data_IF_124279393734
#
_entry.id   IF_124279393734
#
_cell.length_a   1.000
_cell.length_b   1.000
_cell.length_c   1.000
_cell.angle_alpha   90.00
_cell.angle_beta   90.00
_cell.angle_gamma   90.00
#
_symmetry.space_group_name_H-M   'P 1'
#
loop_
_entity.id
_entity.type
_entity.pdbx_description
1 polymer ?
#
# COMPACT_ATOMS: atom_id res chain seq x y z
N UNK A 1 0.06 -11.96 3.68
CA UNK A 1 0.15 -10.31 4.32
C UNK A 1 0.44 -9.45 3.42
N UNK A 2 -0.10 -8.66 2.98
CA UNK A 2 -0.26 -7.69 1.93
C UNK A 2 0.64 -6.31 2.42
N UNK A 3 1.75 -5.77 1.99
CA UNK A 3 2.23 -4.46 2.07
C UNK A 3 1.36 -3.41 2.17
N UNK A 4 1.81 -2.31 3.04
CA UNK A 4 0.76 -0.73 2.61
C UNK A 4 0.82 -0.44 1.40
N UNK A 5 1.82 -0.81 0.31
CA UNK A 5 1.40 -0.42 -1.01
C UNK A 5 0.33 -0.88 -1.90
N UNK A 6 0.24 -2.41 -1.34
CA UNK A 6 -1.29 -2.88 -1.95
C UNK A 6 -2.17 -2.24 -1.67
N UNK A 7 -2.46 -2.43 0.12
CA UNK A 7 -3.33 -1.25 0.44
C UNK A 7 -3.53 -0.34 -0.08
N UNK A 8 -2.52 0.63 -0.16
CA UNK A 8 -2.70 1.81 -0.94
C UNK A 8 -3.70 1.80 -2.01
N UNK A 9 -3.59 1.18 -2.96
CA UNK A 9 -3.83 0.59 -3.99
C UNK A 9 -5.53 0.04 -4.29
N UNK A 10 -5.59 -0.56 -3.07
CA UNK A 10 -7.17 -0.97 -3.08
C UNK A 10 -7.64 0.29 -2.10
N UNK A 11 -7.36 1.10 -1.09
CA UNK A 11 -7.84 2.12 -0.54
C UNK A 11 -8.22 3.07 -1.80
N UNK A 12 -7.55 3.58 -2.56
CA UNK A 12 -7.55 4.50 -3.86
C UNK A 12 -9.33 3.76 -4.75
N UNK A 13 -8.97 2.60 -4.85
CA UNK A 13 -10.13 1.53 -5.64
C UNK A 13 -11.23 1.76 -5.08
N UNK A 14 -11.46 1.46 -3.83
CA UNK A 14 -12.60 1.40 -2.69
C UNK A 14 -13.08 3.25 -2.45
N UNK A 15 -12.51 4.11 -2.58
CA UNK A 15 -12.71 5.11 -2.45
C UNK A 15 -13.28 5.98 -3.84
N UNK A 16 -12.98 5.40 -5.33
CA UNK A 16 -12.97 6.24 -6.06
C UNK A 16 -14.50 5.18 -6.49
N UNK A 17 -14.86 4.45 -5.86
CA UNK A 17 -15.99 3.62 -6.35
C UNK A 17 -17.60 3.19 -5.67
N UNK A 18 -18.14 4.34 -5.90
CA UNK A 18 -19.71 3.93 -4.30
C UNK A 18 -20.13 2.78 -4.31
N UNK A 19 -20.04 2.01 -4.98
CA UNK A 19 -20.53 0.40 -5.17
C UNK A 19 -19.49 -0.30 -4.20
N UNK A 20 -18.43 -0.09 -3.63
CA UNK A 20 -17.46 -0.74 -2.77
C UNK A 20 -17.71 -0.44 -1.49
N UNK A 21 -18.77 -1.11 -0.65
CA UNK A 21 -19.18 -0.42 0.56
C UNK A 21 -18.07 -1.30 1.86
N UNK A 22 -17.86 -2.89 1.18
CA UNK A 22 -17.15 -3.09 2.60
C UNK A 22 -15.81 -3.30 1.84
N UNK A 23 -14.49 -3.61 2.39
CA UNK A 23 -13.34 -4.14 2.68
C UNK A 23 -12.64 -4.28 3.70
N UNK A 24 -11.72 -5.69 3.41
CA UNK A 24 -11.09 -5.82 4.86
C UNK A 24 -9.33 -5.98 4.11
N UNK A 25 -9.25 -4.49 5.14
CA UNK A 25 -7.84 -4.21 5.13
C UNK A 25 -6.64 -4.19 6.03
N UNK A 26 -7.46 -4.79 7.31
CA UNK A 26 -6.84 -4.71 8.75
C UNK A 26 -5.76 -5.59 8.85
N UNK A 27 -4.82 -5.96 7.59
CA UNK A 27 -3.69 -6.49 7.56
C UNK A 27 -2.39 -5.82 8.05
N UNK A 28 -2.28 -4.56 7.33
CA UNK A 28 -1.28 -3.57 7.92
C UNK A 28 -1.51 -3.06 9.46
N UNK A 29 -2.61 -3.35 10.35
CA UNK A 29 -2.81 -3.19 11.80
C UNK A 29 -2.22 -3.99 12.58
N UNK A 30 -2.01 -5.41 11.78
CA UNK A 30 -1.64 -6.30 12.59
C UNK A 30 -0.33 -6.42 12.66
N UNK A 31 0.07 -6.02 11.60
CA UNK A 31 1.83 -5.22 11.61
C UNK A 31 2.69 -6.48 10.61
N UNK A 32 3.37 -5.64 9.60
CA UNK A 32 4.46 -6.57 9.43
C UNK A 32 5.63 -6.80 10.29
N UNK A 33 6.32 -7.46 10.55
CA UNK A 33 7.78 -7.02 11.47
C UNK A 33 8.53 -6.45 10.72
N UNK A 34 8.15 -5.74 9.70
CA UNK A 34 9.16 -4.72 8.81
C UNK A 34 8.09 -4.32 7.91
N UNK A 35 8.07 -2.85 7.91
CA UNK A 35 6.79 -1.82 7.09
C UNK A 35 8.00 -1.19 6.29
N UNK A 36 8.42 -1.39 4.83
CA UNK A 36 9.33 -1.06 4.00
C UNK A 36 8.75 0.52 3.33
N UNK A 37 7.42 0.60 3.33
CA UNK A 37 6.50 1.41 2.70
C UNK A 37 6.58 3.07 3.55
N UNK A 38 7.07 3.53 2.00
CA UNK A 38 6.96 5.10 2.68
C UNK A 38 5.99 6.08 1.84
N UNK A 39 5.41 6.66 2.45
CA UNK A 39 4.55 7.01 2.70
C UNK A 39 2.33 6.53 2.41
N UNK A 40 1.85 6.68 1.39
CA UNK A 40 0.53 5.70 1.80
C UNK A 40 -0.59 5.62 2.27
N UNK A 41 -1.45 4.33 2.28
CA UNK A 41 -2.92 5.06 2.84
C UNK A 41 -2.34 4.60 4.75
N UNK A 42 -2.99 5.58 5.73
CA UNK A 42 -2.90 5.11 6.45
C UNK A 42 -4.19 4.85 7.63
N UNK A 43 -4.20 4.40 8.88
CA UNK A 43 -5.28 4.40 9.98
C UNK A 43 -5.33 5.49 10.66
N UNK A 44 -6.53 5.97 10.99
CA UNK A 44 -6.72 6.97 12.22
C UNK A 44 -7.65 6.20 12.73
N UNK A 45 -7.07 5.49 13.62
CA UNK A 45 -8.40 4.69 14.17
C UNK A 45 -8.62 3.31 13.31
N UNK A 46 -10.19 3.17 13.38
CA UNK A 46 -10.13 2.21 12.44
C UNK A 46 -10.23 2.64 10.60
N UNK A 47 -10.48 4.27 11.01
CA UNK A 47 -10.85 4.69 9.28
C UNK A 47 -9.70 4.84 8.30
N UNK A 48 -9.86 4.34 7.37
CA UNK A 48 -8.49 4.51 6.16
C UNK A 48 -8.33 5.80 5.95
N UNK A 49 -7.58 6.04 5.52
CA UNK A 49 -7.00 8.09 5.09
C UNK A 49 -6.25 7.55 4.05
N UNK A 50 -5.96 7.99 2.68
CA UNK A 50 -5.82 8.24 1.56
C UNK A 50 -4.79 9.48 1.92
N UNK A 51 -3.50 9.08 1.11
CA UNK A 51 -2.24 10.38 1.18
C UNK A 51 -2.57 11.87 0.59
N UNK A 52 -2.91 12.75 0.93
CA UNK A 52 -3.18 13.85 0.28
C UNK A 52 -2.14 15.01 -0.79
N UNK A 53 -2.57 15.62 -1.20
CA UNK A 53 -1.42 16.42 -2.20
C UNK A 53 -0.22 16.02 -3.08
N UNK A 54 -0.35 14.70 -3.34
CA UNK A 54 0.47 13.48 -4.10
C UNK A 54 -0.36 13.10 -5.26
N UNK A 55 0.63 12.88 -6.26
CA UNK A 55 -0.07 12.28 -7.72
C UNK A 55 0.50 10.76 -7.40
N UNK A 56 -0.47 9.76 -7.91
CA UNK A 56 -0.27 8.52 -8.20
C UNK A 56 -0.88 7.65 -7.08
N UNK A 57 -0.63 6.67 -6.79
CA UNK A 57 -0.52 6.11 -5.74
C UNK A 57 0.01 6.23 -4.17
N UNK A 58 0.89 7.57 -4.21
CA UNK A 58 1.19 8.47 -3.09
C UNK A 58 2.24 7.34 -2.19
N UNK A 59 2.10 6.13 -2.60
CA UNK A 59 3.13 5.42 -1.60
C UNK A 59 4.40 4.99 -2.76
N UNK A 60 5.41 4.43 -2.41
CA UNK A 60 6.70 3.85 -2.71
C UNK A 60 7.12 2.44 -1.72
N UNK A 61 8.38 2.05 -1.90
CA UNK A 61 8.98 1.16 -1.13
C UNK A 61 10.65 1.55 -0.89
N UNK A 62 11.14 1.42 0.35
CA UNK A 62 12.42 1.74 0.68
C UNK A 62 13.40 0.64 -0.44
N UNK A 63 14.08 1.75 -1.09
CA UNK A 63 14.94 0.97 -1.89
C UNK A 63 16.40 0.13 -1.35
N UNK A 64 16.58 0.50 -0.27
CA UNK A 64 17.64 -0.12 0.77
C UNK A 64 16.80 -1.72 1.38
N UNK A 65 15.17 -1.81 1.18
CA UNK A 65 14.55 -2.94 1.67
C UNK A 65 14.56 -3.75 0.53
N UNK A 66 14.01 -3.11 -0.95
CA UNK A 66 14.36 -3.70 -1.75
C UNK A 66 15.46 -4.11 -2.70
N UNK A 67 16.79 -3.94 -2.50
CA UNK A 67 17.88 -4.42 -2.50
C UNK A 67 18.35 -5.47 -1.50
N UNK A 68 17.46 -5.85 -1.06
CA UNK A 68 17.49 -6.80 -0.11
C UNK A 68 16.82 -8.26 -0.27
N UNK A 69 15.67 -8.14 -1.24
CA UNK A 69 14.28 -8.77 -2.11
C UNK A 69 15.15 -9.86 -3.45
N UNK A 70 14.73 -11.16 -3.56
CA UNK A 70 15.11 -11.50 -4.67
C UNK A 70 14.26 -10.61 -6.19
N UNK A 71 15.05 -10.43 -6.77
CA UNK A 71 14.89 -10.04 -7.83
C UNK A 71 15.09 -10.61 -9.13
N UNK A 72 14.18 -10.91 -9.79
CA UNK A 72 13.80 -11.74 -10.96
C UNK A 72 13.51 -10.76 -12.23
N UNK A 73 14.23 -10.72 -13.22
CA UNK A 73 13.90 -9.98 -14.05
C UNK A 73 14.26 -10.71 -15.80
N UNK A 74 12.66 -11.08 -16.01
CA UNK A 74 12.28 -11.33 -17.33
C UNK A 74 12.08 -10.30 -18.18
N UNK A 75 13.28 -9.70 -18.89
CA UNK A 75 13.23 -8.62 -19.51
C UNK A 75 13.97 -8.64 -20.80
N UNK A 76 12.97 -9.55 -21.71
CA UNK A 76 13.25 -10.31 -23.09
C UNK A 76 12.68 -9.11 -23.75
N UNK A 77 13.57 -8.10 -24.24
CA UNK A 77 12.93 -7.13 -25.22
C UNK A 77 13.59 -7.33 -26.15
#
# INVERSE_FOLDING_TARGET
LESRLAFTAFAHLATACDNIKYYDMDTPMLGHLVDPVVGGAFYKGFEVHLPQGVHGIGATVNSDFLAQCDLVTDISI
#
